data_IF_343761546503
#
_entry.id   IF_343761546503
#
_cell.length_a   1.000
_cell.length_b   1.000
_cell.length_c   1.000
_cell.angle_alpha   90.00
_cell.angle_beta   90.00
_cell.angle_gamma   90.00
#
_symmetry.space_group_name_H-M   'P 1'
#
loop_
_entity.id
_entity.type
_entity.pdbx_description
1 polymer ?
#
# COMPACT_ATOMS: atom_id res chain seq x y z
N UNK A 1 -1.08 -7.46 9.10
CA UNK A 1 0.22 -6.53 8.76
C UNK A 1 -0.13 -5.68 8.09
N UNK A 2 0.83 -4.10 8.35
CA UNK A 2 1.31 -2.96 7.59
C UNK A 2 1.61 -3.10 6.68
N UNK A 3 1.53 -2.75 5.57
CA UNK A 3 2.70 -2.83 4.49
C UNK A 3 3.73 -1.84 4.08
N UNK A 4 3.61 -0.82 5.08
CA UNK A 4 4.71 0.13 5.11
C UNK A 4 5.85 -0.58 6.23
N UNK A 5 5.54 -1.73 7.17
CA UNK A 5 6.42 -2.33 7.76
C UNK A 5 7.01 -2.70 7.74
N UNK A 6 7.23 -3.55 6.25
CA UNK A 6 7.62 -4.71 5.65
C UNK A 6 8.35 -4.47 4.26
N UNK A 7 9.53 -4.66 4.27
CA UNK A 7 10.60 -4.55 3.22
C UNK A 7 10.76 -5.31 2.23
N UNK A 8 9.25 -6.41 2.58
CA UNK A 8 8.81 -7.44 1.11
C UNK A 8 7.71 -7.44 0.87
N UNK A 9 7.20 -8.63 -0.24
CA UNK A 9 5.90 -8.29 -0.97
C UNK A 9 5.31 -8.73 0.38
N UNK A 10 3.37 -8.57 0.44
CA UNK A 10 2.82 -8.82 2.04
C UNK A 10 1.77 -9.21 0.83
N UNK A 11 0.86 -10.10 1.38
CA UNK A 11 -0.29 -11.07 1.04
C UNK A 11 -1.37 -9.73 1.28
N UNK A 12 -2.53 -10.01 0.57
CA UNK A 12 -3.31 -8.77 0.42
C UNK A 12 -4.47 -9.62 1.32
N UNK A 13 -4.73 -11.10 1.59
CA UNK A 13 -5.23 -11.16 2.71
C UNK A 13 -4.86 -10.89 4.14
N UNK A 14 -3.23 -10.69 4.44
CA UNK A 14 -2.74 -10.17 5.87
C UNK A 14 -2.59 -9.04 5.79
N UNK A 15 -3.30 -8.26 4.63
CA UNK A 15 -3.39 -7.04 4.77
C UNK A 15 -4.86 -6.63 5.61
N UNK A 16 -5.84 -7.58 4.58
CA UNK A 16 -7.43 -7.41 5.21
C UNK A 16 -7.34 -7.77 6.49
N UNK A 17 -6.67 -8.97 7.21
CA UNK A 17 -7.19 -8.86 8.25
C UNK A 17 -6.48 -8.32 9.57
N UNK A 18 -5.89 -7.23 8.85
CA UNK A 18 -5.58 -6.43 10.12
C UNK A 18 -6.55 -5.20 9.45
N UNK A 19 -7.45 -4.49 9.20
CA UNK A 19 -7.85 -3.56 8.30
C UNK A 19 -9.39 -4.00 9.35
N UNK A 20 -10.44 -3.07 9.40
CA UNK A 20 -11.77 -3.67 9.75
C UNK A 20 -12.71 -2.88 8.50
N UNK A 21 -12.20 -3.23 7.37
CA UNK A 21 -13.22 -3.14 6.31
C UNK A 21 -13.24 -4.45 5.27
N UNK A 22 -14.37 -3.91 4.65
CA UNK A 22 -14.72 -5.24 3.45
C UNK A 22 -13.48 -6.08 2.99
N UNK A 23 -13.74 -7.21 1.89
CA UNK A 23 -12.60 -6.70 0.85
C UNK A 23 -12.82 -6.12 -0.16
N UNK A 24 -14.05 -5.89 -0.62
CA UNK A 24 -14.63 -5.20 -1.66
C UNK A 24 -13.67 -3.79 -1.72
N UNK A 25 -13.73 -3.39 -0.14
CA UNK A 25 -13.53 -1.77 0.27
C UNK A 25 -12.08 -1.89 -0.19
N UNK A 26 -11.40 -2.98 0.45
CA UNK A 26 -9.86 -2.97 0.60
C UNK A 26 -9.53 -3.20 -1.18
N UNK A 27 -10.30 -3.65 -1.96
CA UNK A 27 -9.63 -3.87 -2.99
C UNK A 27 -9.93 -2.89 -4.08
N UNK A 28 -10.91 -1.92 -3.26
CA UNK A 28 -10.86 -0.46 -4.20
C UNK A 28 -10.04 0.27 -3.68
N UNK A 29 -9.07 0.45 -2.61
CA UNK A 29 -8.17 1.55 -1.73
C UNK A 29 -6.54 0.78 -2.74
N UNK A 30 -6.74 -0.73 -2.57
CA UNK A 30 -5.58 -1.39 -3.59
C UNK A 30 -5.13 -0.93 -5.14
N UNK A 31 -6.28 -0.89 -5.87
CA UNK A 31 -6.36 -0.18 -6.72
C UNK A 31 -6.00 1.22 -6.86
N UNK A 32 -7.16 1.86 -6.08
CA UNK A 32 -6.39 3.71 -6.33
C UNK A 32 -4.55 3.79 -5.68
N UNK A 33 -4.44 2.77 -4.86
CA UNK A 33 -2.63 2.60 -4.11
C UNK A 33 -1.96 2.23 -5.53
N UNK A 34 -2.38 1.57 -6.49
CA UNK A 34 -1.17 0.93 -7.51
C UNK A 34 -1.89 1.90 -8.52
N UNK A 35 -2.80 2.73 -8.69
CA UNK A 35 -3.12 3.74 -9.85
C UNK A 35 -1.70 4.76 -9.52
N UNK A 36 -1.94 5.30 -8.66
CA UNK A 36 -1.18 6.30 -7.27
C UNK A 36 0.15 6.20 -7.84
N UNK A 37 0.62 4.80 -8.56
CA UNK A 37 2.01 4.54 -8.39
C UNK A 37 2.97 4.11 -6.59
N UNK A 38 1.85 4.19 -5.67
CA UNK A 38 2.42 3.84 -4.13
C UNK A 38 2.59 2.52 -4.21
N UNK A 39 2.01 1.45 -5.10
CA UNK A 39 1.86 0.06 -4.70
C UNK A 39 2.20 -0.61 -6.14
N UNK A 40 2.61 -1.91 -5.94
CA UNK A 40 2.40 -2.54 -7.22
C UNK A 40 2.09 -4.10 -6.93
N UNK A 41 0.84 -4.82 -7.30
CA UNK A 41 0.69 -5.92 -7.18
C UNK A 41 1.23 -7.11 -8.50
N UNK A 42 1.92 -7.80 -7.39
CA UNK A 42 2.38 -8.92 -8.11
C UNK A 42 1.73 -10.10 -7.83
N UNK A 43 0.82 -10.94 -9.05
CA UNK A 43 0.22 -12.42 -9.12
C UNK A 43 0.91 -13.24 -9.16
N UNK A 44 1.11 -14.18 -7.90
CA UNK A 44 1.72 -15.72 -8.52
C UNK A 44 0.63 -16.31 -7.82
N UNK A 45 0.13 -17.09 -8.71
CA UNK A 45 -0.80 -17.70 -9.21
C UNK A 45 -2.30 -16.97 -8.80
N UNK A 46 -2.64 -17.94 -7.78
CA UNK A 46 -4.12 -17.31 -7.05
C UNK A 46 -4.03 -16.40 -6.17
N UNK A 47 -2.61 -15.97 -5.84
CA UNK A 47 -2.24 -15.17 -4.44
C UNK A 47 -1.66 -13.67 -5.61
N UNK A 48 -2.29 -12.56 -4.46
CA UNK A 48 -1.73 -11.31 -4.78
C UNK A 48 -1.04 -10.66 -3.73
N UNK A 49 0.56 -10.28 -4.13
CA UNK A 49 1.30 -9.82 -3.36
C UNK A 49 1.22 -8.61 -3.68
N UNK A 50 1.26 -7.59 -2.77
CA UNK A 50 1.55 -5.82 -2.21
C UNK A 50 2.41 -5.25 -2.34
N UNK A 51 3.62 -4.71 -2.94
CA UNK A 51 4.73 -4.73 -3.14
C UNK A 51 4.58 -3.03 -2.58
N UNK A 52 5.57 -2.60 -2.01
CA UNK A 52 4.99 -0.65 -1.50
C UNK A 52 6.12 -0.42 -2.40
N UNK A 53 6.44 0.75 -2.86
CA UNK A 53 7.33 1.30 -3.95
C UNK A 53 7.83 2.48 -2.72
N UNK A 54 8.87 2.41 -2.29
CA UNK A 54 9.30 3.16 -1.11
C UNK A 54 9.82 3.98 -1.54
N UNK A 55 10.63 4.16 -2.97
CA UNK A 55 11.12 5.54 -3.35
C UNK A 55 10.04 6.48 -3.77
N UNK A 56 9.25 5.96 -4.65
CA UNK A 56 7.61 7.25 -4.50
C UNK A 56 7.09 7.06 -3.22
N UNK A 57 7.12 6.44 -2.33
CA UNK A 57 6.12 6.54 -1.04
C UNK A 57 6.96 7.86 -0.19
N UNK A 58 8.62 7.39 -0.29
CA UNK A 58 9.55 8.56 0.69
C UNK A 58 8.77 10.37 -0.30
N UNK A 59 9.12 10.37 -1.71
CA UNK A 59 9.06 11.20 -1.96
C UNK A 59 7.80 12.10 -2.11
N UNK A 60 6.86 11.00 -1.83
CA UNK A 60 5.83 11.17 -1.13
C UNK A 60 5.56 12.28 0.16
N UNK A 61 5.99 11.32 1.06
CA UNK A 61 6.11 12.07 2.15
C UNK A 61 6.68 13.11 2.38
N UNK A 62 8.36 12.96 1.49
CA UNK A 62 9.04 14.22 1.38
C UNK A 62 8.32 15.47 1.05
N UNK A 63 7.24 15.63 -0.17
CA UNK A 63 6.14 16.58 -0.79
C UNK A 63 5.77 16.70 0.38
N UNK A 64 5.12 15.87 1.48
CA UNK A 64 3.83 16.36 2.11
C UNK A 64 4.31 16.92 3.58
N UNK A 65 5.55 16.70 3.67
CA UNK A 65 6.90 17.77 4.89
C UNK A 65 6.78 19.00 4.24
N UNK A 66 6.75 19.24 2.99
CA UNK A 66 7.01 20.87 2.72
C UNK A 66 6.00 21.91 2.28
N UNK A 67 4.76 20.90 2.22
CA UNK A 67 3.24 21.60 2.48
C UNK A 67 2.27 21.35 3.60
N UNK A 68 2.91 20.53 4.52
CA UNK A 68 2.19 20.54 6.24
C UNK A 68 3.10 21.39 6.73
N UNK A 69 2.40 22.14 7.88
CA UNK A 69 2.68 23.00 8.86
C UNK A 69 3.59 21.99 9.83
N UNK A 70 4.86 22.13 9.93
CA UNK A 70 5.56 21.59 11.43
C UNK A 70 4.90 21.81 12.43
N UNK A 71 4.11 20.99 13.11
CA UNK A 71 3.71 20.95 14.45
C UNK A 71 4.69 21.22 15.53
#
# INVERSE_FOLDING_TARGET
MQIGAKNCAVRCTAVHDCQPISAATLSHHLKQLEMAGLITIARQGKFANLVLQRNVFQAYLDHLAKILPQT
#
